data_IF_702763692458
#
_entry.id   IF_702763692458
#
_cell.length_a   1.000
_cell.length_b   1.000
_cell.length_c   1.000
_cell.angle_alpha   90.00
_cell.angle_beta   90.00
_cell.angle_gamma   90.00
#
_symmetry.space_group_name_H-M   'P 1'
#
loop_
_entity.id
_entity.type
_entity.pdbx_description
1 polymer ?
#
# COMPACT_ATOMS: atom_id res chain seq x y z
N UNK A 1 -46.75 14.36 33.55
CA UNK A 1 -46.77 14.43 31.91
C UNK A 1 -46.12 13.21 31.42
N UNK A 2 -46.76 12.72 30.48
CA UNK A 2 -46.63 12.12 29.13
C UNK A 2 -44.98 11.66 29.06
N UNK A 3 -44.98 10.38 29.27
CA UNK A 3 -43.73 9.49 28.23
C UNK A 3 -44.21 9.71 26.77
N UNK A 4 -43.32 9.64 25.97
CA UNK A 4 -43.59 9.37 24.54
C UNK A 4 -42.78 8.34 24.06
N UNK A 5 -43.04 6.98 23.71
CA UNK A 5 -42.46 6.08 23.08
C UNK A 5 -42.70 6.47 21.68
N UNK A 6 -42.20 6.15 20.57
CA UNK A 6 -42.31 6.07 19.20
C UNK A 6 -40.86 4.90 18.67
N UNK A 7 -41.11 3.84 18.72
CA UNK A 7 -41.34 3.29 17.46
C UNK A 7 -41.23 3.49 16.28
N UNK A 8 -39.80 2.67 15.83
CA UNK A 8 -40.08 2.00 14.45
C UNK A 8 -39.49 3.04 13.59
N UNK A 9 -38.06 2.89 12.98
CA UNK A 9 -38.09 2.60 11.74
C UNK A 9 -36.68 1.65 11.52
N UNK A 10 -36.91 0.86 11.25
CA UNK A 10 -35.80 0.23 10.39
C UNK A 10 -35.24 0.89 9.06
N UNK A 11 -34.09 1.20 9.17
CA UNK A 11 -33.41 1.83 7.68
C UNK A 11 -32.88 0.60 7.19
N UNK A 12 -33.54 -0.14 6.16
CA UNK A 12 -33.06 -1.20 5.28
C UNK A 12 -31.94 -0.76 4.62
N UNK A 13 -30.78 -1.65 4.93
CA UNK A 13 -29.91 -1.86 3.73
C UNK A 13 -29.84 -1.85 2.26
N UNK A 14 -29.26 -0.33 2.28
CA UNK A 14 -29.53 -0.06 0.41
C UNK A 14 -28.24 -0.42 0.12
N UNK A 15 -28.08 -2.11 -0.34
CA UNK A 15 -27.42 -2.38 -0.97
C UNK A 15 -27.51 -1.99 -2.59
N UNK A 16 -26.65 -0.85 -3.38
CA UNK A 16 -26.23 -0.77 -4.18
C UNK A 16 -25.86 -2.03 -4.84
N UNK A 17 -26.59 -2.42 -5.98
CA UNK A 17 -26.51 -3.23 -6.83
C UNK A 17 -26.01 -2.42 -8.29
N UNK A 18 -24.75 -2.20 -8.62
CA UNK A 18 -24.86 -1.66 -10.19
C UNK A 18 -25.05 -2.66 -11.04
N UNK A 19 -26.35 -2.12 -11.73
CA UNK A 19 -27.06 -2.39 -12.48
C UNK A 19 -25.93 -1.98 -13.73
N UNK A 20 -25.98 -2.88 -14.68
CA UNK A 20 -25.55 -2.48 -16.03
C UNK A 20 -26.16 -3.23 -16.97
N UNK A 21 -27.21 -2.25 -17.57
CA UNK A 21 -27.86 -2.40 -19.18
C UNK A 21 -26.70 -2.90 -19.71
N UNK A 22 -27.27 -4.16 -20.00
CA UNK A 22 -26.51 -5.14 -21.32
C UNK A 22 -27.42 -5.11 -22.31
N UNK A 23 -27.31 -4.09 -23.07
CA UNK A 23 -27.89 -4.14 -24.89
C UNK A 23 -26.51 -4.85 -25.39
N UNK A 24 -26.48 -6.04 -25.61
CA UNK A 24 -25.57 -6.41 -26.63
C UNK A 24 -25.80 -7.40 -27.87
N UNK A 25 -25.75 -6.36 -28.81
CA UNK A 25 -25.87 -7.12 -30.42
C UNK A 25 -24.38 -6.85 -30.37
N UNK A 26 -23.47 -8.04 -30.49
CA UNK A 26 -22.69 -8.38 -31.56
C UNK A 26 -21.98 -10.27 -31.73
N UNK A 27 -22.44 -10.32 -32.81
CA UNK A 27 -22.19 -12.24 -33.18
C UNK A 27 -20.40 -11.76 -32.40
N UNK A 28 -20.11 -12.93 -31.82
CA UNK A 28 -18.36 -13.43 -31.51
C UNK A 28 -18.88 -14.68 -31.34
N UNK A 29 -18.38 -16.29 -31.81
CA UNK A 29 -18.53 -17.46 -32.02
C UNK A 29 -17.27 -17.58 -31.10
N UNK A 30 -16.55 -17.28 -29.83
CA UNK A 30 -15.75 -18.09 -28.99
C UNK A 30 -16.30 -19.26 -28.25
N UNK A 31 -15.86 -20.26 -27.76
CA UNK A 31 -15.98 -20.95 -27.01
C UNK A 31 -15.93 -20.93 -25.80
N UNK A 32 -14.90 -19.92 -25.52
CA UNK A 32 -14.59 -20.16 -24.32
C UNK A 32 -13.44 -18.62 -23.99
N UNK A 33 -14.06 -17.25 -23.94
CA UNK A 33 -13.49 -16.04 -23.90
C UNK A 33 -12.11 -16.15 -23.11
N UNK A 34 -11.72 -15.36 -23.05
CA UNK A 34 -10.15 -15.20 -22.02
C UNK A 34 -10.84 -14.43 -21.03
N UNK A 35 -10.87 -14.42 -19.47
CA UNK A 35 -11.24 -13.81 -18.58
C UNK A 35 -10.50 -12.30 -18.78
N UNK A 36 -11.47 -11.33 -18.65
CA UNK A 36 -11.21 -9.89 -18.97
C UNK A 36 -11.02 -9.40 -17.89
N UNK A 37 -10.16 -8.33 -18.05
CA UNK A 37 -9.90 -7.27 -16.57
C UNK A 37 -11.40 -6.78 -16.17
N UNK A 38 -11.66 -6.75 -14.95
CA UNK A 38 -12.76 -5.93 -14.37
C UNK A 38 -12.71 -5.08 -13.28
N UNK A 39 -13.32 -4.40 -12.72
CA UNK A 39 -13.34 -3.46 -11.64
C UNK A 39 -12.92 -4.08 -9.89
N UNK A 40 -13.77 -5.63 -10.22
CA UNK A 40 -13.45 -6.54 -8.97
C UNK A 40 -12.03 -6.81 -9.11
N UNK A 41 -11.82 -6.91 -9.99
CA UNK A 41 -10.16 -7.37 -9.99
C UNK A 41 -9.34 -5.87 -9.41
N UNK A 42 -9.58 -5.01 -10.10
CA UNK A 42 -8.95 -3.82 -9.91
C UNK A 42 -9.23 -3.58 -8.73
N UNK A 43 -10.42 -3.35 -7.20
CA UNK A 43 -10.76 -3.44 -6.12
C UNK A 43 -9.61 -3.94 -5.50
N UNK A 44 -9.59 -5.53 -5.39
CA UNK A 44 -8.76 -6.70 -4.64
C UNK A 44 -7.26 -6.30 -5.24
N UNK A 45 -7.20 -5.84 -5.86
CA UNK A 45 -5.65 -5.54 -6.54
C UNK A 45 -5.44 -4.12 -5.30
N UNK A 46 -6.55 -3.20 -5.37
CA UNK A 46 -6.39 -2.20 -4.39
C UNK A 46 -6.28 -2.44 -3.02
N UNK A 47 -7.04 -3.41 -2.37
CA UNK A 47 -7.15 -3.89 -0.89
C UNK A 47 -5.71 -4.35 -0.59
N UNK A 48 -4.69 -5.49 -1.55
CA UNK A 48 -3.29 -6.08 -1.46
C UNK A 48 -2.63 -4.92 -1.68
N UNK A 49 -2.53 -3.46 -2.31
CA UNK A 49 -2.11 -2.76 -2.37
C UNK A 49 -1.91 -1.67 -0.51
N UNK A 50 -3.15 -1.53 -0.14
CA UNK A 50 -3.56 -0.95 1.16
C UNK A 50 -2.81 -1.49 1.85
N UNK A 51 -2.95 -2.88 2.05
CA UNK A 51 -2.29 -3.54 3.40
C UNK A 51 -0.86 -3.96 3.20
N UNK A 52 0.02 -4.16 1.88
CA UNK A 52 1.39 -3.63 1.61
C UNK A 52 1.57 -2.41 2.39
N UNK A 53 1.44 -1.28 1.86
CA UNK A 53 1.76 -0.42 2.27
C UNK A 53 1.58 0.29 4.03
N UNK A 54 0.44 -0.03 4.09
CA UNK A 54 0.35 -0.11 5.91
C UNK A 54 1.41 -0.65 6.72
N UNK A 55 1.61 -2.14 5.94
CA UNK A 55 2.74 -2.72 6.72
C UNK A 55 4.18 -2.06 6.28
N UNK A 56 4.73 -1.04 5.16
CA UNK A 56 5.92 -0.42 4.50
C UNK A 56 5.59 0.59 5.66
N UNK A 57 5.00 1.45 6.05
CA UNK A 57 4.53 2.48 7.01
C UNK A 57 4.93 2.08 8.89
N UNK A 58 4.66 0.89 8.78
CA UNK A 58 4.54 0.42 10.03
C UNK A 58 6.30 -0.05 10.12
N UNK A 59 6.98 -0.66 8.92
CA UNK A 59 7.98 -0.76 9.21
C UNK A 59 9.39 -0.05 9.31
N UNK A 60 8.78 0.87 8.42
CA UNK A 60 9.76 2.47 8.23
C UNK A 60 9.74 3.26 9.60
N UNK A 61 8.40 3.28 9.78
CA UNK A 61 8.24 3.76 11.54
C UNK A 61 8.85 3.37 12.75
N UNK A 62 9.16 2.13 12.64
CA UNK A 62 9.96 1.72 14.15
C UNK A 62 11.39 1.34 13.23
N UNK A 63 12.07 1.23 12.34
CA UNK A 63 13.36 1.68 11.96
C UNK A 63 13.78 2.90 12.40
N UNK A 64 12.68 4.00 11.99
CA UNK A 64 13.58 5.25 12.48
C UNK A 64 13.21 5.28 13.60
N UNK A 65 12.12 4.89 14.81
CA UNK A 65 12.10 4.74 16.17
C UNK A 65 13.37 4.19 16.19
N UNK A 66 14.00 3.42 16.17
CA UNK A 66 15.08 2.53 16.40
C UNK A 66 16.50 3.81 16.40
N UNK A 67 16.61 3.86 14.93
CA UNK A 67 17.51 5.16 14.54
C UNK A 67 17.26 6.24 15.58
N UNK A 68 16.48 6.96 16.19
CA UNK A 68 16.39 8.04 16.71
C UNK A 68 16.92 7.71 18.17
N UNK A 69 16.14 6.83 18.78
CA UNK A 69 16.77 6.24 19.77
C UNK A 69 18.42 6.43 20.14
N UNK A 70 19.09 5.65 18.92
CA UNK A 70 20.08 5.19 19.08
C UNK A 70 21.42 7.02 19.36
N UNK A 71 20.22 7.66 18.37
CA UNK A 71 20.99 8.84 18.15
C UNK A 71 20.41 9.85 19.14
N UNK A 72 19.50 9.57 20.28
CA UNK A 72 19.75 10.44 21.69
C UNK A 72 19.10 11.72 21.06
N UNK A 73 18.43 11.51 20.05
CA UNK A 73 17.37 12.68 19.45
C UNK A 73 15.71 13.37 20.39
N UNK A 74 16.09 14.29 20.61
CA UNK A 74 15.47 14.79 21.86
C UNK A 74 13.74 14.91 20.98
N UNK A 75 13.73 14.73 19.70
CA UNK A 75 12.94 14.53 18.95
C UNK A 75 11.39 13.59 19.71
N UNK A 76 10.39 14.18 20.44
CA UNK A 76 9.54 13.20 20.63
C UNK A 76 8.76 12.63 19.19
N UNK A 77 9.05 11.47 18.77
CA UNK A 77 8.61 10.38 18.09
C UNK A 77 6.93 10.25 18.42
N UNK A 78 6.08 10.60 18.01
CA UNK A 78 4.62 10.48 18.22
C UNK A 78 4.67 9.04 17.85
N UNK A 79 4.82 8.15 18.29
CA UNK A 79 5.12 6.48 17.37
C UNK A 79 3.34 6.65 16.39
N UNK A 80 3.69 6.15 15.24
CA UNK A 80 2.67 5.79 14.85
C UNK A 80 1.70 4.46 15.24
N UNK A 81 2.26 3.31 15.95
CA UNK A 81 1.75 2.49 16.53
C UNK A 81 0.58 2.73 17.87
N UNK A 82 -0.54 2.02 17.92
CA UNK A 82 -1.48 2.11 18.87
C UNK A 82 -0.76 1.62 20.18
N UNK A 83 -1.38 1.84 20.78
CA UNK A 83 -1.33 1.58 22.88
C UNK A 83 -0.85 0.15 22.92
N UNK A 84 -1.80 -0.81 21.90
CA UNK A 84 -2.04 -1.90 22.39
C UNK A 84 -1.07 -2.87 21.69
N UNK A 85 -0.12 -2.37 20.39
CA UNK A 85 1.10 -2.58 20.27
C UNK A 85 2.33 -3.34 20.97
N UNK A 86 3.18 -4.15 21.70
CA UNK A 86 4.05 -4.59 22.32
C UNK A 86 5.42 -4.65 21.39
N UNK A 87 6.12 -3.61 21.48
CA UNK A 87 7.40 -3.90 20.77
C UNK A 87 8.66 -4.97 21.84
N UNK A 88 9.46 -5.66 20.94
CA UNK A 88 10.35 -6.27 21.46
C UNK A 88 11.45 -5.69 21.07
N UNK A 89 12.58 -5.30 21.30
CA UNK A 89 14.07 -4.93 20.76
C UNK A 89 14.93 -5.85 21.38
N UNK A 90 15.52 -6.37 20.22
CA UNK A 90 16.59 -7.34 20.72
C UNK A 90 17.85 -7.22 19.50
N UNK A 91 19.72 -7.24 20.13
CA UNK A 91 20.05 -6.93 19.57
C UNK A 91 21.05 -8.00 19.45
N UNK A 92 21.60 -8.64 18.77
CA UNK A 92 22.63 -10.01 18.47
C UNK A 92 23.36 -9.55 17.32
N UNK A 93 24.56 -10.05 17.59
CA UNK A 93 25.58 -10.00 15.97
C UNK A 93 25.90 -8.90 15.12
N UNK A 94 25.66 -7.44 15.78
CA UNK A 94 25.16 -6.16 15.02
C UNK A 94 24.05 -6.16 13.89
N UNK A 95 23.28 -6.81 14.84
CA UNK A 95 21.52 -7.25 13.72
C UNK A 95 20.53 -6.74 15.21
N UNK A 96 19.67 -5.69 14.54
CA UNK A 96 19.18 -5.02 15.29
C UNK A 96 17.07 -6.01 14.71
N UNK A 97 17.03 -6.69 15.83
CA UNK A 97 15.78 -7.19 15.49
C UNK A 97 14.60 -6.59 16.47
N UNK A 98 13.32 -6.18 15.96
CA UNK A 98 12.12 -5.76 16.55
C UNK A 98 11.15 -6.92 15.87
N UNK A 99 10.50 -6.84 17.03
CA UNK A 99 9.23 -7.63 16.76
C UNK A 99 7.88 -6.87 17.70
N UNK A 100 6.96 -6.15 16.59
CA UNK A 100 5.93 -5.92 16.77
C UNK A 100 4.39 -7.07 16.69
N UNK A 101 3.92 -7.29 18.02
CA UNK A 101 2.87 -7.61 18.68
C UNK A 101 2.03 -7.03 18.32
N UNK A 102 0.60 -7.09 17.47
CA UNK A 102 -0.32 -6.81 17.83
C UNK A 102 -1.73 -7.80 18.66
N UNK A 103 -0.88 -8.52 19.16
CA UNK A 103 -1.68 -9.69 19.70
C UNK A 103 -2.84 -10.01 18.97
N UNK A 104 -3.44 -11.25 19.55
CA UNK A 104 -4.88 -12.32 19.02
C UNK A 104 -6.09 -10.93 18.87
N UNK A 105 -6.18 -10.45 19.78
CA UNK A 105 -7.47 -9.86 19.15
C UNK A 105 -7.11 -8.08 18.79
N UNK A 106 -5.98 -8.19 18.22
CA UNK A 106 -5.72 -7.00 17.06
C UNK A 106 -5.93 -5.38 17.28
N UNK A 107 -5.55 -4.83 17.01
CA UNK A 107 -4.96 -3.00 17.21
C UNK A 107 -5.53 -2.83 15.81
N UNK A 108 -6.33 -1.21 16.45
CA UNK A 108 -6.77 -0.73 15.28
C UNK A 108 -5.73 0.62 15.27
N UNK A 109 -5.12 0.52 13.79
CA UNK A 109 -4.29 1.55 13.05
C UNK A 109 -4.96 3.24 13.18
N UNK A 110 -4.42 4.21 12.95
CA UNK A 110 -4.71 5.65 12.96
C UNK A 110 -5.66 5.61 11.56
N UNK A 111 -5.23 4.68 10.80
CA UNK A 111 -5.90 4.96 9.10
C UNK A 111 -7.49 4.04 9.80
N UNK A 112 -7.83 3.77 10.71
CA UNK A 112 -9.13 2.57 10.64
C UNK A 112 -8.44 1.16 10.41
N UNK A 113 -7.77 0.61 9.76
CA UNK A 113 -7.28 -0.84 9.73
C UNK A 113 -6.82 -1.06 10.66
N UNK A 114 -7.36 -2.64 10.74
CA UNK A 114 -7.66 -3.34 11.68
C UNK A 114 -5.87 -4.33 11.87
N UNK A 115 -5.22 -4.38 12.38
CA UNK A 115 -4.35 -5.87 12.19
C UNK A 115 -4.01 -6.34 13.43
N UNK A 116 -3.73 -7.67 13.25
CA UNK A 116 -3.15 -8.69 14.25
C UNK A 116 -2.25 -9.67 14.19
N UNK A 117 -1.47 -10.21 14.95
CA UNK A 117 -0.32 -11.25 14.83
C UNK A 117 0.76 -10.18 15.05
N UNK A 118 2.22 -10.72 14.24
CA UNK A 118 3.51 -9.92 14.31
C UNK A 118 3.79 -9.77 13.46
N UNK A 119 4.53 -8.71 13.21
CA UNK A 119 5.46 -8.04 12.61
C UNK A 119 6.91 -8.34 12.81
N UNK A 120 8.01 -8.90 12.35
CA UNK A 120 9.52 -8.61 13.04
C UNK A 120 10.13 -8.50 11.67
N UNK A 121 10.95 -7.53 12.25
CA UNK A 121 11.53 -6.41 11.49
C UNK A 121 13.20 -7.12 11.64
N UNK A 122 14.16 -6.94 11.10
CA UNK A 122 15.65 -6.98 10.94
C UNK A 122 16.48 -6.12 10.10
N UNK A 123 17.53 -5.32 10.80
CA UNK A 123 18.07 -4.33 10.47
C UNK A 123 19.89 -4.45 11.06
N UNK A 124 20.89 -3.67 10.13
CA UNK A 124 21.79 -3.25 10.60
C UNK A 124 22.52 -2.22 12.17
N UNK A 125 23.03 -2.41 12.10
CA UNK A 125 23.54 -1.20 13.63
C UNK A 125 24.01 0.13 13.22
N UNK A 126 24.69 -0.16 11.97
CA UNK A 126 24.85 0.79 10.92
C UNK A 126 24.05 1.57 10.54
N UNK A 127 23.70 2.38 11.01
CA UNK A 127 22.79 3.70 10.46
C UNK A 127 22.94 5.05 9.76
N UNK A 128 24.39 4.83 9.34
CA UNK A 128 25.53 5.63 8.41
C UNK A 128 25.60 5.01 7.15
N UNK A 129 25.65 4.16 6.99
CA UNK A 129 25.89 3.31 5.80
C UNK A 129 25.17 3.99 4.68
N UNK A 130 25.49 4.67 3.41
CA UNK A 130 24.76 5.12 2.21
C UNK A 130 23.83 4.06 1.51
N UNK A 131 24.09 2.44 1.79
CA UNK A 131 23.03 1.38 1.82
C UNK A 131 22.55 0.42 2.75
N UNK A 132 21.42 0.82 2.87
CA UNK A 132 20.89 0.06 4.22
C UNK A 132 19.73 -1.09 4.40
N UNK A 133 19.46 -2.13 4.49
CA UNK A 133 18.27 -2.94 3.97
C UNK A 133 17.64 -3.36 5.27
N UNK A 134 16.60 -2.99 5.44
CA UNK A 134 15.37 -3.26 6.02
C UNK A 134 14.83 -4.71 5.68
N UNK A 135 15.10 -5.90 6.70
CA UNK A 135 14.04 -7.03 5.92
C UNK A 135 13.00 -7.27 7.39
N UNK A 136 12.43 -7.62 6.61
CA UNK A 136 11.12 -7.94 7.31
C UNK A 136 10.07 -9.45 7.14
N UNK A 137 9.37 -9.97 7.84
CA UNK A 137 8.64 -11.25 8.52
C UNK A 137 7.63 -11.29 8.76
N UNK A 138 6.47 -12.51 8.76
CA UNK A 138 5.15 -12.14 9.71
C UNK A 138 4.92 -13.26 10.18
N UNK A 139 4.41 -13.16 11.49
CA UNK A 139 3.67 -15.02 11.95
C UNK A 139 2.46 -14.03 12.67
N UNK A 140 1.71 -15.04 11.49
CA UNK A 140 0.25 -15.05 12.07
C UNK A 140 -0.35 -13.45 11.84
N UNK A 141 0.47 -12.68 10.69
CA UNK A 141 -0.20 -11.59 10.53
C UNK A 141 -1.11 -11.65 10.02
N UNK A 142 -2.35 -10.42 10.43
CA UNK A 142 -3.75 -10.20 9.66
C UNK A 142 -3.82 -8.48 9.19
N UNK A 143 -4.11 -8.16 8.08
CA UNK A 143 -4.53 -6.73 7.68
C UNK A 143 -6.11 -6.90 7.36
N UNK A 144 -6.99 -6.31 8.08
CA UNK A 144 -8.54 -6.47 7.34
C UNK A 144 -8.81 -7.74 7.36
N UNK A 145 -8.34 -8.95 7.83
CA UNK A 145 -8.81 -9.93 8.44
C UNK A 145 -8.03 -10.78 6.63
N UNK A 146 -7.01 -10.45 6.09
CA UNK A 146 -6.52 -11.09 5.00
C UNK A 146 -4.99 -11.52 5.80
N UNK A 147 -5.08 -12.21 5.57
CA UNK A 147 -3.66 -12.95 6.28
C UNK A 147 -2.34 -13.11 5.01
N UNK A 148 -1.19 -12.05 5.77
CA UNK A 148 -0.62 -11.69 5.21
C UNK A 148 0.55 -12.83 5.30
N UNK A 149 1.77 -13.17 4.26
CA UNK A 149 2.95 -14.07 4.59
C UNK A 149 4.15 -14.38 3.52
N UNK A 150 4.91 -14.16 3.94
CA UNK A 150 6.04 -13.60 3.05
C UNK A 150 7.34 -13.30 3.38
N UNK A 151 8.17 -12.73 2.85
CA UNK A 151 9.92 -12.17 3.01
C UNK A 151 9.51 -10.64 2.02
N UNK A 152 10.22 -9.63 2.52
CA UNK A 152 10.32 -8.16 2.14
C UNK A 152 11.72 -7.68 2.73
N UNK A 153 11.67 -6.72 1.49
CA UNK A 153 13.02 -6.13 1.92
C UNK A 153 12.64 -4.44 1.51
N UNK A 154 13.06 -3.42 2.27
CA UNK A 154 13.69 -2.14 1.78
C UNK A 154 14.59 -1.76 1.74
N UNK A 155 15.43 -1.18 0.63
CA UNK A 155 17.12 -0.79 0.81
C UNK A 155 16.39 0.52 0.58
N UNK A 156 17.57 1.56 1.41
CA UNK A 156 17.85 2.92 1.28
C UNK A 156 19.13 2.99 0.71
N UNK A 157 19.27 3.90 -0.21
CA UNK A 157 20.32 3.99 -0.85
C UNK A 157 20.58 5.87 -1.21
N UNK A 158 21.75 6.22 -0.95
CA UNK A 158 21.88 7.66 -1.36
C UNK A 158 22.72 7.28 -2.96
N UNK A 159 21.74 7.61 -4.02
CA UNK A 159 22.30 7.70 -5.35
C UNK A 159 21.87 8.57 -6.30
N UNK A 160 22.19 9.18 -7.82
CA UNK A 160 21.88 9.81 -8.72
C UNK A 160 21.28 8.68 -9.15
N UNK A 161 19.41 8.96 -10.19
CA UNK A 161 18.77 8.37 -10.68
C UNK A 161 18.48 8.99 -12.41
N UNK A 162 17.46 8.07 -13.32
CA UNK A 162 17.28 9.07 -14.64
C UNK A 162 16.34 10.19 -13.85
N UNK A 163 15.50 9.63 -12.95
CA UNK A 163 14.93 11.23 -12.48
C UNK A 163 14.97 12.21 -11.86
N UNK A 164 16.53 12.21 -11.32
CA UNK A 164 17.38 13.17 -10.49
C UNK A 164 18.87 12.55 -10.26
N UNK A 165 19.08 13.58 -11.59
CA UNK A 165 20.52 13.77 -11.49
C UNK A 165 21.49 14.16 -9.83
N UNK A 166 20.91 14.29 -9.14
CA UNK A 166 21.91 14.90 -7.69
C UNK A 166 21.58 13.76 -6.74
N UNK A 167 22.46 13.42 -6.09
CA UNK A 167 22.69 12.36 -5.21
C UNK A 167 21.28 13.01 -3.87
N UNK A 168 20.50 11.74 -3.72
CA UNK A 168 19.50 11.74 -3.16
C UNK A 168 18.93 10.65 -2.39
N UNK A 169 18.31 10.25 -1.42
CA UNK A 169 17.44 9.46 -1.05
C UNK A 169 16.31 8.59 -2.10
N UNK A 170 16.37 7.00 -2.52
CA UNK A 170 15.95 6.59 -3.20
C UNK A 170 15.96 5.05 -2.27
N UNK A 171 14.46 4.36 -2.31
CA UNK A 171 14.18 3.76 -1.36
C UNK A 171 13.27 2.34 -2.72
N UNK A 172 14.12 1.52 -2.33
CA UNK A 172 13.67 0.35 -3.47
C UNK A 172 13.00 -0.54 -2.19
N UNK A 173 11.53 -1.44 -2.51
CA UNK A 173 10.74 -1.36 -2.13
C UNK A 173 10.97 -3.36 -2.44
N UNK A 174 10.44 -4.46 -2.22
CA UNK A 174 10.65 -5.90 -2.67
C UNK A 174 9.69 -5.93 -2.17
N UNK A 175 8.82 -7.10 -3.24
CA UNK A 175 7.27 -7.79 -2.25
C UNK A 175 6.99 -8.99 -2.84
N UNK A 176 7.37 -10.10 -2.74
CA UNK A 176 7.10 -11.38 -2.51
C UNK A 176 6.17 -12.39 -1.50
N UNK A 177 5.20 -12.39 -1.84
CA UNK A 177 3.99 -12.43 -0.30
C UNK A 177 2.92 -13.20 -1.03
N UNK A 178 2.56 -13.82 0.18
CA UNK A 178 0.82 -14.87 -0.22
C UNK A 178 0.08 -13.79 0.43
N UNK A 179 -1.08 -13.61 0.39
CA UNK A 179 -2.11 -12.93 0.89
C UNK A 179 -3.54 -13.83 1.00
N UNK A 180 -4.14 -14.26 1.85
CA UNK A 180 -4.97 -15.44 1.70
C UNK A 180 -6.31 -14.11 2.47
N UNK A 181 -7.69 -14.02 1.72
CA UNK A 181 -8.52 -12.95 2.08
C UNK A 181 -9.39 -14.01 2.94
N UNK A 182 -10.73 -13.80 3.83
CA UNK A 182 -11.44 -14.23 4.41
C UNK A 182 -12.33 -14.97 3.97
N UNK A 183 -12.68 -14.95 2.89
CA UNK A 183 -13.37 -15.84 1.70
C UNK A 183 -12.48 -17.44 1.59
N UNK A 184 -11.44 -17.24 2.07
CA UNK A 184 -10.25 -18.60 1.42
C UNK A 184 -10.12 -18.63 0.31
N UNK A 185 -9.65 -17.31 -0.03
CA UNK A 185 -9.06 -16.99 -1.80
C UNK A 185 -7.92 -16.38 -1.48
N UNK A 186 -6.79 -17.47 -2.46
CA UNK A 186 -5.51 -16.95 -2.30
C UNK A 186 -4.94 -16.40 -3.16
N UNK A 187 -3.91 -15.25 -3.52
CA UNK A 187 -3.05 -14.40 -3.97
C UNK A 187 -1.97 -14.49 -3.76
N UNK A 188 -1.42 -14.07 -4.92
CA UNK A 188 0.19 -14.17 -4.27
C UNK A 188 0.82 -13.21 -5.28
N UNK A 189 1.76 -12.23 -4.86
CA UNK A 189 1.99 -10.96 -5.21
C UNK A 189 3.42 -10.99 -5.29
N UNK A 190 3.97 -10.55 -6.19
CA UNK A 190 5.90 -10.33 -6.39
C UNK A 190 5.75 -8.79 -7.40
N UNK A 191 7.22 -7.95 -6.85
CA UNK A 191 7.23 -6.90 -7.51
C UNK A 191 8.43 -6.09 -6.79
N UNK A 192 8.37 -5.06 -7.44
CA UNK A 192 9.38 -4.21 -6.85
C UNK A 192 8.92 -2.14 -7.09
N UNK A 193 9.06 -1.57 -5.97
CA UNK A 193 8.19 -0.24 -5.98
C UNK A 193 9.65 0.36 -5.71
N UNK A 194 10.16 1.68 -6.27
CA UNK A 194 11.16 2.47 -6.48
C UNK A 194 10.33 3.94 -5.77
N UNK A 195 10.93 4.52 -4.61
CA UNK A 195 10.50 5.79 -4.14
C UNK A 195 11.83 6.81 -3.94
N UNK A 196 11.49 7.60 -4.96
CA UNK A 196 12.74 8.65 -4.93
C UNK A 196 12.24 10.20 -4.17
N UNK A 197 12.81 10.82 -3.00
CA UNK A 197 13.02 12.05 -2.78
C UNK A 197 13.12 13.28 -3.80
N UNK A 198 12.45 13.85 -4.75
CA UNK A 198 13.07 14.35 -5.30
C UNK A 198 12.90 15.54 -5.64
N UNK A 199 12.25 16.34 -4.32
CA UNK A 199 11.92 17.63 -3.95
C UNK A 199 12.23 17.76 -1.93
N UNK A 200 12.80 18.63 -1.44
CA UNK A 200 12.94 18.94 -0.10
C UNK A 200 14.05 18.22 0.34
N UNK A 201 14.88 17.51 -0.13
CA UNK A 201 16.28 16.98 0.36
C UNK A 201 16.62 18.15 1.27
N UNK A 202 17.00 19.10 0.64
CA UNK A 202 17.13 19.86 1.41
C UNK A 202 17.48 20.57 2.66
N UNK A 203 16.11 20.12 3.12
CA UNK A 203 15.54 20.80 4.12
C UNK A 203 14.89 19.48 5.25
N UNK A 204 15.93 18.67 5.61
CA UNK A 204 15.33 17.55 6.29
C UNK A 204 14.43 17.89 7.64
N UNK A 205 14.52 19.08 7.94
CA UNK A 205 13.48 18.83 9.02
C UNK A 205 12.49 19.93 8.89
N UNK A 206 11.93 19.99 7.25
CA UNK A 206 10.60 20.97 6.99
C UNK A 206 9.96 19.33 6.01
N UNK A 207 9.06 18.48 6.32
CA UNK A 207 8.73 17.27 5.80
C UNK A 207 7.39 17.56 4.91
N UNK A 208 6.82 18.47 5.27
CA UNK A 208 6.07 19.31 4.07
C UNK A 208 6.14 19.54 2.89
N UNK A 209 7.59 19.93 2.04
CA UNK A 209 8.15 20.51 1.32
C UNK A 209 8.64 19.17 0.29
N UNK A 210 8.28 18.10 0.84
CA UNK A 210 8.94 17.19 0.00
C UNK A 210 8.03 17.02 -1.37
N UNK A 211 8.66 16.20 -2.06
CA UNK A 211 7.63 15.82 -3.38
C UNK A 211 8.45 14.33 -3.81
N UNK A 212 8.06 13.16 -3.79
CA UNK A 212 8.21 11.74 -4.04
C UNK A 212 7.66 11.36 -5.28
N UNK A 213 8.93 10.77 -6.06
CA UNK A 213 8.34 10.21 -7.14
C UNK A 213 7.86 8.65 -7.07
N UNK A 214 7.52 8.01 -7.64
CA UNK A 214 7.20 6.36 -7.55
C UNK A 214 7.48 5.63 -8.70
N UNK A 215 7.92 4.57 -8.75
CA UNK A 215 7.80 3.68 -9.91
C UNK A 215 7.62 2.34 -9.50
N UNK A 216 7.62 1.42 -10.19
CA UNK A 216 7.85 0.11 -10.24
C UNK A 216 6.64 -0.58 -11.08
N UNK A 217 6.79 -1.91 -10.99
CA UNK A 217 5.93 -2.60 -11.27
C UNK A 217 5.26 -4.12 -10.06
N UNK A 218 4.35 -4.32 -10.51
CA UNK A 218 3.74 -6.11 -9.49
C UNK A 218 3.22 -6.57 -10.36
N UNK A 219 3.32 -8.35 -9.84
CA UNK A 219 2.54 -9.47 -10.47
C UNK A 219 1.65 -9.73 -9.40
N UNK A 220 0.30 -9.85 -10.10
CA UNK A 220 -0.54 -10.60 -8.96
C UNK A 220 -0.88 -12.44 -9.79
N UNK A 221 -0.70 -13.17 -8.69
CA UNK A 221 -1.53 -14.37 -9.19
C UNK A 221 -2.56 -14.20 -8.33
N UNK A 222 -3.92 -14.77 -8.89
CA UNK A 222 -5.35 -14.77 -8.33
C UNK A 222 -5.43 -15.91 -8.20
N UNK A 223 -6.53 -16.93 -7.33
CA UNK A 223 -6.64 -18.19 -7.11
C UNK A 223 -6.67 -19.03 -8.02
N UNK A 224 -7.72 -18.94 -9.38
CA UNK A 224 -7.50 -19.65 -10.77
C UNK A 224 -6.36 -19.91 -11.37
N UNK A 225 -5.34 -18.74 -11.10
CA UNK A 225 -3.79 -19.18 -11.68
C UNK A 225 -3.43 -18.43 -12.74
N UNK A 226 -4.54 -16.75 -12.85
CA UNK A 226 -4.78 -16.18 -14.14
C UNK A 226 -3.77 -14.87 -13.37
N UNK A 227 -3.22 -14.34 -14.07
CA UNK A 227 -2.41 -13.52 -13.76
C UNK A 227 -2.46 -12.17 -13.72
N UNK A 228 -2.28 -10.89 -13.21
CA UNK A 228 -2.58 -9.39 -13.22
C UNK A 228 -1.10 -8.71 -12.96
N UNK A 229 -0.66 -8.25 -14.34
CA UNK A 229 0.32 -7.50 -14.02
C UNK A 229 0.14 -5.61 -14.05
N UNK A 230 0.61 -5.01 -12.91
CA UNK A 230 0.71 -3.92 -12.98
C UNK A 230 1.86 -2.80 -13.07
N UNK A 231 1.79 -1.90 -13.70
CA UNK A 231 2.82 -0.97 -14.43
C UNK A 231 2.89 0.33 -13.84
N UNK A 232 3.69 1.16 -13.33
CA UNK A 232 3.83 2.35 -13.08
C UNK A 232 4.49 2.68 -14.45
N UNK A 233 3.48 3.32 -15.59
CA UNK A 233 4.17 3.91 -16.97
C UNK A 233 4.02 5.60 -17.13
N UNK A 234 3.61 6.06 -16.25
CA UNK A 234 4.13 7.62 -15.69
C UNK A 234 4.31 7.85 -14.08
N UNK A 235 5.47 7.70 -13.62
CA UNK A 235 5.78 7.87 -12.49
C UNK A 235 5.17 8.65 -11.40
N UNK A 236 4.44 7.97 -10.46
CA UNK A 236 3.62 8.57 -9.51
C UNK A 236 4.31 9.81 -8.62
N UNK A 237 3.59 11.02 -8.49
CA UNK A 237 3.59 12.25 -7.98
C UNK A 237 3.30 12.39 -6.28
N UNK A 238 3.86 12.21 -5.52
CA UNK A 238 3.06 12.34 -4.30
C UNK A 238 3.80 14.11 -3.51
N UNK A 239 2.86 14.77 -3.30
CA UNK A 239 3.14 16.28 -2.93
C UNK A 239 2.96 16.05 -1.40
N UNK A 240 3.89 16.52 -0.59
CA UNK A 240 3.59 16.43 0.66
C UNK A 240 2.68 17.22 1.54
N UNK A 241 2.66 18.86 0.92
CA UNK A 241 1.84 20.07 1.29
C UNK A 241 0.52 19.50 0.87
N UNK A 242 -0.19 18.64 0.16
CA UNK A 242 -1.28 18.41 -0.15
C UNK A 242 -1.69 17.51 1.00
N UNK A 243 -1.29 16.92 1.81
CA UNK A 243 -1.70 16.14 3.46
C UNK A 243 -3.05 15.35 2.67
N UNK A 244 -2.62 14.13 1.75
CA UNK A 244 -3.37 13.37 0.95
C UNK A 244 -2.59 12.16 1.04
N UNK A 245 -2.48 10.99 1.10
CA UNK A 245 -1.90 9.34 1.08
C UNK A 245 -2.02 9.51 -0.59
N UNK A 246 -2.73 10.16 -1.32
CA UNK A 246 -2.79 9.60 -2.69
C UNK A 246 -1.83 10.42 -3.47
N UNK A 247 -1.28 9.67 -4.81
CA UNK A 247 -0.79 10.46 -5.25
C UNK A 247 -1.30 11.75 -6.38
N UNK A 248 -0.79 13.22 -6.34
CA UNK A 248 -1.46 14.04 -7.23
C UNK A 248 -1.52 14.13 -8.42
N UNK A 249 -0.52 13.01 -9.54
CA UNK A 249 -0.48 12.80 -10.91
C UNK A 249 0.09 11.57 -10.91
N UNK A 250 0.52 11.11 -12.75
CA UNK A 250 0.83 9.73 -12.54
C UNK A 250 0.00 8.57 -13.10
N UNK A 251 0.25 7.63 -14.12
CA UNK A 251 -0.47 6.50 -14.48
C UNK A 251 -0.10 4.91 -13.93
N UNK A 252 -0.99 3.96 -13.76
CA UNK A 252 -0.97 3.04 -13.97
C UNK A 252 -1.25 1.78 -14.87
N UNK A 253 -0.89 1.06 -15.47
CA UNK A 253 -1.34 0.29 -16.56
C UNK A 253 -1.83 -1.35 -15.76
N UNK A 254 -3.02 -1.76 -16.25
CA UNK A 254 -3.07 -2.93 -15.33
C UNK A 254 -3.59 -3.96 -16.58
N UNK A 255 -2.59 -4.49 -16.71
CA UNK A 255 -3.11 -5.75 -17.67
C UNK A 255 -3.52 -7.16 -17.19
N UNK A 256 -4.51 -7.69 -17.55
CA UNK A 256 -5.05 -8.87 -17.12
C UNK A 256 -5.66 -9.75 -18.60
N UNK A 257 -4.69 -10.84 -19.22
CA UNK A 257 -4.49 -11.31 -20.28
C UNK A 257 -4.79 -10.37 -21.39
N UNK A 258 -5.38 -9.89 -21.97
CA UNK A 258 -5.00 -9.30 -23.52
C UNK A 258 -6.31 -7.74 -23.11
N UNK A 259 -6.53 -7.79 -21.92
CA UNK A 259 -7.71 -6.60 -21.33
C UNK A 259 -6.34 -5.59 -20.53
N UNK A 260 -6.93 -4.49 -20.86
CA UNK A 260 -5.88 -3.41 -20.20
C UNK A 260 -6.85 -2.27 -19.75
N UNK A 261 -6.32 -2.53 -18.13
CA UNK A 261 -7.06 -0.91 -17.22
C UNK A 261 -5.93 0.04 -17.35
N UNK A 262 -6.30 1.20 -17.19
CA UNK A 262 -5.64 2.50 -17.48
C UNK A 262 -6.07 2.97 -16.09
N UNK A 263 -5.35 3.72 -14.82
CA UNK A 263 -5.72 4.28 -13.93
C UNK A 263 -5.03 5.23 -13.77
N UNK A 264 -5.26 6.74 -14.13
CA UNK A 264 -4.63 8.27 -13.78
C UNK A 264 -4.92 9.21 -12.78
N UNK A 265 -3.94 9.24 -12.10
CA UNK A 265 -4.03 10.52 -10.78
C UNK A 265 -4.57 11.54 -11.29
N UNK A 266 -4.19 12.20 -12.44
CA UNK A 266 -4.99 13.45 -12.68
C UNK A 266 -3.51 14.29 -13.12
N UNK A 267 -3.64 15.82 -12.64
CA UNK A 267 -3.06 16.49 -13.39
C UNK A 267 -1.78 17.34 -12.26
N UNK A 268 -2.00 17.11 -11.24
CA UNK A 268 -1.23 17.37 -10.05
C UNK A 268 -2.27 18.43 -8.95
N UNK A 269 -3.35 18.43 -8.98
CA UNK A 269 -4.32 19.25 -8.22
C UNK A 269 -4.38 18.24 -6.53
N UNK A 270 -4.22 18.42 -5.85
CA UNK A 270 -4.53 18.05 -4.45
C UNK A 270 -5.97 17.80 -4.11
N UNK A 271 -6.38 16.34 -4.76
CA UNK A 271 -7.49 16.08 -4.17
C UNK A 271 -7.60 14.51 -4.25
N UNK A 272 -8.52 13.92 -4.19
CA UNK A 272 -8.27 12.32 -4.10
C UNK A 272 -9.28 11.14 -5.51
N UNK A 273 -9.30 12.37 -5.98
CA UNK A 273 -10.30 11.40 -7.63
C UNK A 273 -8.98 11.05 -8.51
N UNK A 274 -9.17 10.03 -9.23
CA UNK A 274 -8.82 9.55 -10.08
C UNK A 274 -10.13 9.00 -11.72
N UNK A 275 -8.89 8.81 -12.48
CA UNK A 275 -9.75 8.11 -13.88
C UNK A 275 -9.49 6.57 -13.92
N UNK A 276 -10.06 5.43 -13.88
CA UNK A 276 -10.05 4.33 -14.39
C UNK A 276 -10.54 3.92 -15.49
N UNK A 277 -9.86 3.98 -16.55
CA UNK A 277 -10.67 3.34 -17.98
C UNK A 277 -10.11 1.90 -18.31
N UNK A 278 -11.24 0.91 -17.97
CA UNK A 278 -11.26 -0.39 -18.72
C UNK A 278 -11.53 -0.96 -19.75
N UNK A 279 -11.26 -1.23 -21.30
CA UNK A 279 -11.70 -1.58 -22.20
C UNK A 279 -12.35 -0.50 -22.74
N UNK A 280 -12.04 0.65 -22.98
CA UNK A 280 -12.45 2.03 -23.12
C UNK A 280 -13.92 2.49 -22.50
N UNK A 281 -13.99 2.13 -21.24
CA UNK A 281 -14.80 2.88 -20.36
C UNK A 281 -14.10 3.76 -19.45
N UNK A 282 -14.47 5.06 -19.21
CA UNK A 282 -13.63 6.02 -18.16
C UNK A 282 -14.84 6.13 -17.01
N UNK A 283 -14.56 5.68 -15.91
CA UNK A 283 -14.93 5.75 -14.86
C UNK A 283 -13.74 6.98 -13.75
N UNK A 284 -14.63 8.03 -13.27
CA UNK A 284 -13.81 8.78 -12.22
C UNK A 284 -14.47 7.84 -10.78
N UNK A 285 -12.96 7.86 -10.30
CA UNK A 285 -13.19 7.28 -8.83
C UNK A 285 -12.93 7.97 -8.31
N UNK A 286 -13.37 7.81 -6.49
CA UNK A 286 -12.77 8.28 -5.46
C UNK A 286 -12.01 7.73 -4.44
N UNK A 287 -10.82 8.17 -4.80
CA UNK A 287 -9.65 7.43 -3.66
C UNK A 287 -10.26 7.06 -2.12
N UNK A 288 -9.66 6.11 -1.67
CA UNK A 288 -10.25 5.49 0.27
C UNK A 288 -9.31 5.07 0.27
N UNK A 289 -8.40 4.92 1.42
CA UNK A 289 -7.65 4.41 2.60
C UNK A 289 -8.47 3.31 3.23
#
# INVERSE_FOLDING_TARGET
MKTKILSGMAFIMLSFFISCDSNNNNDDNDPNPSPVLTTADVANESKIDVAIDDVVFIVEDQYTTQQNSTNKSSATSKGFLPTCATITTVLADGIWTRTIDFGTAGCLLPNGNMVKGKIIISFSTDFTSPIRTISYTFVDFYHNNKLLQGNKTITYELKSTALLAEVHPVMTFTVDMKITFDDGKIYTRTGTKVKEAVEGNGTPLIWDDNVFLVTGNSTTTLPEGTIIVKTITTPLRYVMTCNLPFPVSGVVTITKNDSEGVLNFGNGVCDNLATLTINGVTTEITLQK
#
